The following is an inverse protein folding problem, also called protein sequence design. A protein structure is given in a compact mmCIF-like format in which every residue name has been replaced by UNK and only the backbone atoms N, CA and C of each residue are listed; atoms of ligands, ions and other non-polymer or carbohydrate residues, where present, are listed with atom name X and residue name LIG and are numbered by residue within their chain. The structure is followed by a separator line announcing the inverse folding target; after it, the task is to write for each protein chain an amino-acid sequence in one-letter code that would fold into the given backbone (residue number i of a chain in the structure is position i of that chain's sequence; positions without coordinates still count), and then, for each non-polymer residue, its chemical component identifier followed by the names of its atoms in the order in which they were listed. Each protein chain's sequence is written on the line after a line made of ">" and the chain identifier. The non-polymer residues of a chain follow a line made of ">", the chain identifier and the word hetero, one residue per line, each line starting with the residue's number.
data_IF_276523997526
#
_entry.id   IF_276523997526
#
_cell.length_a   1.000
_cell.length_b   1.000
_cell.length_c   1.000
_cell.angle_alpha   90.00
_cell.angle_beta   90.00
_cell.angle_gamma   90.00
#
_symmetry.space_group_name_H-M   'P 1'
#
loop_
_entity.id
_entity.type
_entity.pdbx_description
1 polymer ?
#
# COMPACT_ATOMS: atom_id res chain seq x y z
N UNK A 1 -10.86 -9.55 10.27
CA UNK A 1 -9.60 -9.43 9.43
C UNK A 1 -8.57 -9.15 10.26
N UNK A 2 -7.06 -9.69 10.69
CA UNK A 2 -5.98 -9.08 10.98
C UNK A 2 -5.31 -8.08 9.86
N UNK A 3 -3.71 -7.43 10.50
CA UNK A 3 -3.58 -6.32 9.39
C UNK A 3 -2.93 -7.25 8.02
N UNK A 4 -3.39 -6.47 7.13
CA UNK A 4 -2.31 -7.23 5.44
C UNK A 4 -1.40 -7.87 6.11
N UNK A 5 -1.06 -8.75 5.00
CA UNK A 5 0.36 -9.45 5.56
C UNK A 5 1.33 -8.43 4.70
N UNK A 6 0.94 -8.73 3.31
CA UNK A 6 2.18 -7.74 2.05
C UNK A 6 1.16 -7.61 1.07
N UNK A 7 1.65 -5.92 0.51
CA UNK A 7 1.08 -5.49 -0.64
C UNK A 7 2.22 -6.07 -1.82
N UNK A 8 2.03 -5.82 -2.90
CA UNK A 8 2.82 -6.60 -4.04
C UNK A 8 2.85 -5.22 -5.23
N UNK A 9 4.30 -5.28 -5.35
CA UNK A 9 4.41 -3.78 -6.20
C UNK A 9 5.16 -4.60 -7.57
N UNK A 10 5.10 -4.34 -8.67
CA UNK A 10 5.50 -4.62 -9.84
C UNK A 10 6.94 -3.25 -10.02
N UNK A 11 8.18 -3.80 -10.13
CA UNK A 11 8.79 -3.04 -10.19
C UNK A 11 9.93 -3.32 -11.78
N UNK A 12 10.58 -2.28 -12.08
CA UNK A 12 11.30 -2.37 -13.38
C UNK A 12 12.83 -2.72 -13.11
N UNK A 13 13.01 -2.73 -11.99
CA UNK A 13 14.51 -3.13 -11.21
C UNK A 13 14.43 -3.48 -9.90
N UNK A 14 14.78 -4.97 -9.62
CA UNK A 14 14.31 -5.50 -8.30
C UNK A 14 15.73 -4.54 -7.47
N UNK A 15 17.02 -5.01 -8.21
CA UNK A 15 18.04 -4.10 -7.48
C UNK A 15 17.71 -2.55 -7.32
N UNK A 16 17.36 -1.97 -8.17
CA UNK A 16 17.16 -0.69 -7.90
C UNK A 16 16.27 0.02 -6.52
N UNK A 17 15.12 -1.16 -6.72
CA UNK A 17 14.02 -1.11 -5.63
C UNK A 17 14.61 -1.32 -4.28
N UNK A 18 15.69 -2.57 -4.44
CA UNK A 18 16.06 -3.06 -3.03
C UNK A 18 17.14 -2.05 -2.42
N UNK A 19 17.62 -1.36 -2.57
CA UNK A 19 19.00 -0.47 -2.28
C UNK A 19 18.15 0.87 -2.04
N UNK A 20 16.59 1.12 -2.64
CA UNK A 20 15.83 1.65 -1.72
C UNK A 20 15.02 1.42 -0.08
N UNK A 21 14.61 0.11 -0.53
CA UNK A 21 14.04 -0.97 0.71
C UNK A 21 14.80 -1.33 1.74
N UNK A 22 15.98 -1.80 1.50
CA UNK A 22 16.97 -2.84 2.44
C UNK A 22 18.14 -1.39 2.79
N UNK A 23 18.77 -0.79 1.19
CA UNK A 23 19.85 -0.13 1.68
C UNK A 23 19.38 1.18 2.47
N UNK A 24 18.20 2.40 2.45
CA UNK A 24 17.80 3.04 2.88
C UNK A 24 17.15 2.79 4.10
N UNK A 25 15.93 2.30 3.84
CA UNK A 25 14.58 2.19 5.32
C UNK A 25 14.90 0.63 5.73
N UNK A 26 16.27 0.08 5.49
CA UNK A 26 16.29 -0.97 6.57
C UNK A 26 15.95 -2.38 6.30
N UNK A 27 14.30 -2.47 5.73
CA UNK A 27 13.89 -3.42 5.12
C UNK A 27 14.87 -5.07 5.08
N UNK A 28 14.45 -6.10 5.60
CA UNK A 28 14.90 -7.43 5.24
C UNK A 28 14.86 -8.28 4.14
N UNK A 29 15.62 -9.41 3.43
CA UNK A 29 15.15 -9.50 1.85
C UNK A 29 15.06 -11.63 3.14
N UNK A 30 13.58 -11.27 2.87
CA UNK A 30 13.23 -12.64 3.82
C UNK A 30 13.40 -13.82 2.60
N UNK A 31 12.63 -13.69 1.66
CA UNK A 31 13.12 -14.45 0.64
C UNK A 31 13.17 -14.08 -1.14
N UNK A 32 13.67 -14.93 -2.10
CA UNK A 32 14.28 -14.39 -3.32
C UNK A 32 14.07 -15.62 -4.41
N UNK A 33 13.44 -15.48 -5.58
CA UNK A 33 14.04 -16.56 -6.85
C UNK A 33 13.38 -15.69 -7.87
N UNK A 34 14.61 -15.84 -8.67
CA UNK A 34 14.61 -15.96 -10.16
C UNK A 34 14.78 -16.69 -11.12
N UNK A 35 13.75 -16.07 -11.91
CA UNK A 35 12.92 -16.95 -13.26
C UNK A 35 12.02 -16.98 -12.99
N UNK A 36 10.87 -17.80 -14.33
CA UNK A 36 9.44 -17.97 -14.16
C UNK A 36 8.94 -18.62 -12.97
N UNK A 37 8.10 -18.09 -12.75
CA UNK A 37 6.67 -18.85 -11.78
C UNK A 37 5.24 -19.23 -12.05
N UNK A 38 5.67 -20.31 -12.81
CA UNK A 38 4.28 -20.85 -13.97
C UNK A 38 3.14 -21.03 -12.31
N UNK A 39 3.16 -21.48 -11.41
CA UNK A 39 1.92 -21.02 -10.57
C UNK A 39 1.49 -19.88 -10.55
N UNK A 40 1.99 -18.85 -9.66
CA UNK A 40 2.05 -17.52 -9.46
C UNK A 40 1.56 -16.93 -11.50
N UNK A 41 1.94 -16.83 -12.08
CA UNK A 41 1.49 -16.70 -13.50
C UNK A 41 0.31 -17.24 -13.74
N UNK A 42 0.30 -18.57 -13.57
CA UNK A 42 -1.50 -18.66 -13.78
C UNK A 42 -2.56 -18.41 -12.88
N UNK A 43 -2.05 -18.11 -11.73
CA UNK A 43 -3.13 -17.48 -10.64
C UNK A 43 -3.17 -15.62 -11.15
N UNK A 44 -2.12 -15.71 -11.77
CA UNK A 44 -2.75 -13.97 -11.83
C UNK A 44 -3.21 -13.91 -13.54
N UNK A 45 -3.13 -15.09 -14.46
CA UNK A 45 -3.63 -14.98 -15.52
C UNK A 45 -2.52 -14.79 -16.78
N UNK A 46 -1.25 -14.58 -16.35
CA UNK A 46 -0.24 -14.26 -17.45
C UNK A 46 0.31 -15.44 -18.09
N UNK A 47 0.36 -14.89 -19.20
CA UNK A 47 1.77 -15.46 -20.02
C UNK A 47 2.77 -16.26 -18.90
N UNK A 48 3.53 -17.62 -19.94
CA UNK A 48 4.30 -18.21 -19.08
C UNK A 48 5.65 -17.66 -19.07
N UNK A 49 6.21 -17.52 -18.65
CA UNK A 49 7.58 -16.80 -18.73
C UNK A 49 7.30 -15.26 -18.02
N UNK A 50 6.38 -14.72 -17.56
CA UNK A 50 6.36 -13.37 -17.90
C UNK A 50 6.72 -12.42 -16.03
N UNK A 51 7.20 -13.69 -15.52
CA UNK A 51 7.60 -13.47 -14.21
C UNK A 51 9.15 -13.61 -14.36
N UNK A 52 10.19 -12.52 -14.02
CA UNK A 52 11.98 -12.63 -14.69
C UNK A 52 12.65 -12.88 -13.11
N UNK A 53 11.85 -12.23 -11.90
CA UNK A 53 12.47 -12.05 -10.49
C UNK A 53 11.24 -11.41 -9.39
N UNK A 54 11.25 -12.36 -8.25
CA UNK A 54 10.71 -12.06 -7.24
C UNK A 54 11.34 -12.01 -5.52
N UNK A 55 10.98 -11.02 -4.96
CA UNK A 55 11.52 -11.20 -3.59
C UNK A 55 10.14 -10.82 -2.52
N UNK A 56 10.61 -11.43 -1.57
CA UNK A 56 9.76 -10.44 0.03
C UNK A 56 10.77 -10.06 0.74
N UNK A 57 10.12 -8.68 1.02
CA UNK A 57 10.36 -8.40 1.75
C UNK A 57 9.83 -7.64 3.48
N UNK A 58 10.76 -8.03 4.54
CA UNK A 58 10.29 -7.22 5.40
C UNK A 58 10.36 -6.27 6.81
N UNK A 59 9.86 -5.50 7.56
CA UNK A 59 10.56 -4.42 8.22
C UNK A 59 11.36 -5.36 9.69
N UNK A 60 12.36 -5.19 10.12
CA UNK A 60 12.55 -6.29 11.35
C UNK A 60 11.66 -6.26 12.53
N UNK A 61 11.42 -7.58 12.49
CA UNK A 61 10.40 -7.80 13.70
C UNK A 61 8.77 -7.68 13.68
N UNK A 62 8.49 -7.55 12.27
CA UNK A 62 6.84 -7.24 11.85
C UNK A 62 6.58 -8.74 10.79
N UNK A 63 5.28 -8.46 11.11
CA UNK A 63 4.61 -10.01 10.30
C UNK A 63 3.65 -8.87 8.97
N UNK A 64 3.48 -7.93 9.48
CA UNK A 64 2.26 -7.29 8.97
C UNK A 64 3.22 -6.05 7.88
N UNK A 65 2.04 -5.45 6.77
CA UNK A 65 3.20 -4.30 6.24
C UNK A 65 4.53 -4.47 5.38
N UNK A 66 4.45 -6.68 4.92
CA UNK A 66 5.67 -6.43 4.11
C UNK A 66 5.31 -6.36 2.75
N UNK A 67 6.13 -6.32 1.92
CA UNK A 67 6.09 -5.96 0.42
C UNK A 67 6.58 -7.43 -0.86
N UNK A 68 5.85 -7.73 -1.38
CA UNK A 68 5.90 -9.09 -2.51
C UNK A 68 6.79 -7.81 -3.86
N UNK A 69 8.00 -7.97 -3.92
CA UNK A 69 8.60 -7.33 -5.33
C UNK A 69 8.93 -7.82 -6.55
N UNK A 70 7.97 -7.32 -7.53
CA UNK A 70 8.32 -8.16 -8.38
C UNK A 70 8.52 -8.13 -9.84
N UNK A 71 9.41 -8.14 -10.64
CA UNK A 71 10.23 -7.71 -11.83
C UNK A 71 9.53 -8.95 -13.00
N UNK A 72 8.62 -8.20 -13.95
CA UNK A 72 8.22 -8.68 -14.59
C UNK A 72 9.36 -8.74 -16.48
N UNK A 73 9.08 -9.82 -16.84
CA UNK A 73 9.96 -10.06 -17.97
C UNK A 73 10.29 -9.11 -18.88
N UNK A 74 8.81 -8.62 -19.37
CA UNK A 74 8.59 -7.17 -20.20
C UNK A 74 7.75 -5.83 -19.14
N UNK A 75 9.05 -5.04 -18.78
CA UNK A 75 8.48 -3.53 -18.06
C UNK A 75 7.13 -3.12 -18.79
N UNK A 76 6.62 -3.55 -17.65
CA UNK A 76 4.81 -2.42 -18.32
C UNK A 76 5.10 -1.02 -17.73
N UNK A 77 3.71 -0.16 -18.14
CA UNK A 77 3.50 1.05 -17.61
C UNK A 77 3.41 0.80 -16.46
N UNK A 78 3.67 2.23 -15.53
CA UNK A 78 3.48 2.66 -14.51
C UNK A 78 1.83 2.46 -14.05
N UNK A 79 1.36 2.37 -12.59
CA UNK A 79 -0.16 2.71 -12.41
C UNK A 79 -0.36 3.77 -12.60
N UNK A 80 0.62 4.87 -11.98
CA UNK A 80 0.54 5.94 -11.62
C UNK A 80 1.56 6.80 -12.87
N UNK A 81 1.79 6.42 -13.99
CA UNK A 81 2.29 7.31 -14.97
C UNK A 81 1.15 8.08 -14.92
N UNK A 82 2.02 9.40 -15.06
CA UNK A 82 1.26 10.60 -15.26
C UNK A 82 0.19 10.71 -14.22
N UNK A 83 -0.32 10.34 -12.86
CA UNK A 83 -1.41 10.48 -12.43
C UNK A 83 -0.98 11.35 -11.18
N UNK A 84 -2.33 12.59 -11.19
CA UNK A 84 -2.74 13.77 -10.11
C UNK A 84 -2.75 13.04 -8.93
N UNK A 85 -2.69 13.98 -7.81
CA UNK A 85 -2.46 13.76 -6.45
C UNK A 85 -3.82 12.87 -5.99
N UNK A 86 -4.90 12.98 -7.05
CA UNK A 86 -6.01 13.25 -6.42
C UNK A 86 -6.81 11.89 -7.73
N UNK A 87 -5.96 11.45 -8.88
CA UNK A 87 -6.33 10.00 -9.63
C UNK A 87 -7.02 9.04 -8.94
N UNK A 88 -7.79 8.06 -8.92
CA UNK A 88 -8.28 6.83 -8.42
C UNK A 88 -7.54 6.05 -8.62
N UNK A 89 -6.50 5.27 -7.29
CA UNK A 89 -5.53 4.28 -7.56
C UNK A 89 -5.68 3.74 -6.11
N UNK A 90 -4.58 2.84 -5.81
CA UNK A 90 -3.59 2.47 -5.24
C UNK A 90 -2.24 3.27 -4.93
N UNK A 91 -2.32 4.82 -3.97
CA UNK A 91 -1.33 5.41 -4.33
C UNK A 91 0.10 5.62 -3.18
N UNK A 92 0.35 5.46 -2.17
CA UNK A 92 0.45 5.58 -1.10
C UNK A 92 1.14 4.07 -0.26
N UNK A 93 2.36 4.44 0.13
CA UNK A 93 3.32 3.11 1.24
C UNK A 93 3.86 4.60 1.88
N UNK A 94 2.77 4.46 3.29
CA UNK A 94 3.19 5.64 4.43
C UNK A 94 4.27 5.00 5.20
N UNK A 95 5.24 5.24 5.79
CA UNK A 95 6.42 4.38 6.91
C UNK A 95 6.70 5.62 7.39
N UNK A 96 6.20 5.18 9.08
CA UNK A 96 6.82 6.01 10.28
C UNK A 96 8.11 5.93 10.49
N UNK A 97 8.51 7.27 11.32
CA UNK A 97 10.02 8.05 11.50
C UNK A 97 9.97 8.47 13.08
N UNK A 98 11.16 7.97 13.20
CA UNK A 98 11.42 9.00 14.74
C UNK A 98 11.32 10.41 14.69
N UNK A 99 12.45 10.16 13.81
CA UNK A 99 12.63 12.00 13.65
C UNK A 99 12.84 12.61 12.27
N UNK A 100 12.00 13.12 12.19
CA UNK A 100 11.40 13.05 10.68
C UNK A 100 12.61 14.26 10.32
N UNK A 101 13.23 15.42 10.75
CA UNK A 101 14.02 15.79 9.94
C UNK A 101 15.70 15.23 9.83
N UNK A 102 15.99 14.25 10.51
CA UNK A 102 17.08 13.44 9.90
C UNK A 102 16.98 12.67 9.70
N UNK A 103 15.50 11.92 9.07
CA UNK A 103 15.29 11.15 8.26
C UNK A 103 14.99 11.51 6.71
N UNK A 104 14.56 13.06 6.73
CA UNK A 104 14.95 13.66 5.56
C UNK A 104 16.05 13.95 4.96
N UNK A 105 16.98 14.37 6.19
CA UNK A 105 18.19 14.78 5.41
C UNK A 105 18.74 13.21 4.98
N UNK A 106 18.92 12.26 5.74
CA UNK A 106 19.42 11.28 5.21
C UNK A 106 19.04 10.65 3.95
N UNK A 107 17.33 10.80 3.76
CA UNK A 107 17.16 10.38 2.37
C UNK A 107 17.58 11.44 1.02
N UNK A 108 17.49 12.51 1.49
CA UNK A 108 17.72 13.57 0.51
C UNK A 108 19.63 13.27 0.08
N UNK A 109 20.35 13.32 1.08
CA UNK A 109 21.93 12.95 1.08
C UNK A 109 21.96 11.29 0.52
N UNK A 110 21.47 10.30 0.13
CA UNK A 110 20.78 9.16 -0.91
C UNK A 110 20.34 9.51 -2.27
N UNK A 111 19.70 10.95 -2.51
CA UNK A 111 19.40 11.16 -3.81
C UNK A 111 17.85 11.19 -3.34
N UNK A 112 17.42 11.03 -2.88
CA UNK A 112 15.71 10.93 -2.84
C UNK A 112 15.14 12.15 -3.13
N UNK A 113 14.10 12.13 -3.84
CA UNK A 113 12.97 13.27 -4.49
C UNK A 113 11.94 13.64 -3.43
N UNK A 114 11.84 14.40 -2.71
CA UNK A 114 10.66 15.00 -2.13
C UNK A 114 10.31 15.70 -2.55
N UNK A 115 8.55 15.72 -2.75
CA UNK A 115 7.43 16.49 -3.50
C UNK A 115 7.23 18.00 -2.99
N UNK A 116 7.43 18.20 -1.43
CA UNK A 116 7.76 19.31 -1.21
C UNK A 116 9.79 19.87 -0.35
N UNK A 117 9.80 20.99 -0.20
CA UNK A 117 10.94 21.73 0.32
C UNK A 117 10.65 20.94 1.49
N UNK A 118 9.47 21.38 2.76
CA UNK A 118 9.62 20.68 3.80
C UNK A 118 8.37 20.28 4.23
N UNK A 119 8.24 19.49 5.19
CA UNK A 119 7.80 18.93 6.29
C UNK A 119 6.17 19.77 6.19
N UNK A 120 4.78 18.70 6.53
CA UNK A 120 4.12 19.91 7.00
C UNK A 120 4.30 19.04 8.36
N UNK A 121 3.38 20.48 9.44
CA UNK A 121 3.13 19.73 10.41
C UNK A 121 1.86 20.09 10.80
N UNK A 122 0.74 18.97 11.24
CA UNK A 122 -0.46 19.39 11.48
C UNK A 122 -1.05 18.77 13.15
N UNK A 123 -2.35 19.07 13.04
CA UNK A 123 -3.12 18.40 14.30
C UNK A 123 -4.55 17.93 13.36
N UNK A 124 -4.98 16.86 13.37
CA UNK A 124 -5.72 15.70 12.82
C UNK A 124 -7.38 16.30 13.70
N UNK A 125 -8.52 16.78 13.09
CA UNK A 125 -9.94 16.57 13.42
C UNK A 125 -9.82 16.00 15.32
N UNK A 126 -9.21 14.99 15.34
CA UNK A 126 -8.91 13.83 16.40
C UNK A 126 -8.22 14.36 17.30
N UNK A 127 -7.23 14.91 17.54
CA UNK A 127 -6.41 15.86 18.29
C UNK A 127 -5.12 15.24 18.24
N UNK A 128 -4.72 14.17 17.12
CA UNK A 128 -3.51 13.87 16.45
C UNK A 128 -2.30 14.61 16.33
N UNK A 129 -1.55 15.10 16.53
CA UNK A 129 -0.77 15.74 16.31
C UNK A 129 0.43 15.01 15.47
N UNK A 130 1.13 15.41 13.78
CA UNK A 130 2.08 14.48 13.06
C UNK A 130 2.59 15.67 12.33
N UNK A 131 3.70 15.47 11.79
CA UNK A 131 4.45 15.90 10.72
C UNK A 131 4.34 14.67 9.30
N UNK A 132 4.48 15.10 8.27
CA UNK A 132 4.35 14.71 6.96
C UNK A 132 4.90 14.95 6.12
N UNK A 133 5.81 14.39 4.83
CA UNK A 133 6.00 14.57 4.07
C UNK A 133 5.96 13.53 2.54
N UNK A 134 6.13 13.74 1.50
CA UNK A 134 5.78 13.06 0.12
C UNK A 134 6.86 13.05 -0.28
N UNK A 135 7.36 11.61 -1.10
CA UNK A 135 8.39 11.23 -1.48
C UNK A 135 8.09 10.55 -3.34
N UNK A 136 8.85 11.42 -3.98
CA UNK A 136 8.70 10.22 -5.43
C UNK A 136 9.55 8.98 -5.17
N UNK A 137 9.04 7.48 -5.20
CA UNK A 137 9.29 6.53 -4.91
C UNK A 137 9.62 6.15 -6.02
N UNK A 138 10.82 4.58 -6.03
CA UNK A 138 10.44 3.85 -7.74
C UNK A 138 9.18 3.63 -8.42
N UNK A 139 9.33 3.33 -9.15
CA UNK A 139 7.87 3.10 -10.41
C UNK A 139 6.90 3.73 -10.29
N UNK A 140 6.98 5.01 -9.80
CA UNK A 140 5.93 5.98 -9.81
C UNK A 140 5.12 5.60 -8.79
N UNK A 141 5.08 4.67 -7.24
CA UNK A 141 4.97 4.96 -6.13
C UNK A 141 5.37 6.46 -5.60
N UNK A 142 4.38 6.85 -4.50
CA UNK A 142 4.59 8.04 -3.73
C UNK A 142 4.73 7.21 -2.28
N UNK A 143 6.23 7.53 -1.69
CA UNK A 143 6.02 7.17 -0.08
C UNK A 143 5.97 8.36 0.66
N UNK A 144 5.60 8.30 1.88
CA UNK A 144 4.99 9.14 2.82
C UNK A 144 5.58 8.71 4.08
N UNK A 145 6.55 9.53 4.21
CA UNK A 145 6.60 9.56 5.82
C UNK A 145 6.16 9.95 6.73
N UNK A 146 5.99 10.00 7.80
CA UNK A 146 5.02 10.18 8.83
C UNK A 146 5.80 9.86 10.45
N UNK A 147 5.55 11.26 10.94
CA UNK A 147 6.05 11.05 12.16
C UNK A 147 4.61 11.28 13.20
N UNK A 148 4.25 10.66 14.29
CA UNK A 148 3.22 10.55 14.96
C UNK A 148 4.07 11.45 16.34
N UNK A 149 3.66 12.53 16.89
CA UNK A 149 4.39 13.46 18.01
C UNK A 149 4.08 12.80 19.14
N UNK A 150 3.00 12.42 19.34
CA UNK A 150 2.56 12.27 21.02
C UNK A 150 2.64 10.74 21.09
N UNK A 151 2.20 9.89 20.08
CA UNK A 151 1.93 8.59 20.11
C UNK A 151 2.70 7.77 19.50
N UNK A 152 4.21 7.62 19.07
CA UNK A 152 5.07 7.35 18.25
C UNK A 152 5.21 5.70 18.37
N UNK A 153 4.20 4.92 16.42
CA UNK A 153 5.05 3.83 16.81
C UNK A 153 6.02 3.13 16.47
N UNK A 154 6.61 2.07 17.28
CA UNK A 154 7.70 1.35 17.43
C UNK A 154 8.33 1.51 16.01
N UNK A 155 9.76 2.08 15.58
CA UNK A 155 10.65 2.02 14.83
C UNK A 155 12.10 0.71 14.92
N UNK A 156 12.17 0.35 13.66
CA UNK A 156 13.61 -0.21 13.76
C UNK A 156 15.25 0.81 13.86
N UNK A 157 16.13 0.53 14.63
CA UNK A 157 16.86 1.12 15.05
C UNK A 157 17.76 1.91 13.88
N UNK A 158 17.26 2.01 12.64
CA UNK A 158 17.33 2.88 11.85
C UNK A 158 16.55 4.08 11.60
N UNK A 159 15.47 4.16 12.55
CA UNK A 159 14.43 5.31 12.53
C UNK A 159 13.47 4.78 11.93
N UNK A 160 12.72 4.05 11.30
CA UNK A 160 11.89 3.51 10.14
C UNK A 160 11.56 2.40 10.62
N UNK A 161 10.06 2.46 10.17
CA UNK A 161 8.82 1.43 10.55
C UNK A 161 9.15 0.34 9.84
N UNK A 162 8.07 -0.47 9.61
CA UNK A 162 7.39 -1.02 8.06
C UNK A 162 6.68 -0.40 7.47
N UNK A 163 5.70 -1.04 6.71
CA UNK A 163 4.31 -0.01 6.03
C UNK A 163 3.31 -0.09 7.21
N UNK A 164 3.27 1.47 7.63
CA UNK A 164 1.75 1.40 8.28
C UNK A 164 0.11 1.53 7.13
N UNK A 165 -0.02 2.66 6.95
CA UNK A 165 -0.88 2.28 6.18
C UNK A 165 -0.85 2.49 4.28
N UNK A 166 -1.34 1.36 3.88
CA UNK A 166 -1.25 1.74 2.07
C UNK A 166 -2.44 2.33 2.18
N UNK A 167 -2.19 3.10 1.21
CA UNK A 167 -3.10 4.70 0.71
C UNK A 167 -3.77 4.23 -0.41
N UNK A 168 -5.47 4.19 -0.11
CA UNK A 168 -6.20 3.78 -1.85
C UNK A 168 -6.54 5.27 -2.11
N UNK A 169 -6.62 5.94 -3.10
CA UNK A 169 -7.65 6.96 -3.38
C UNK A 169 -8.91 6.51 -4.30
N UNK A 170 -10.19 7.16 -3.57
CA UNK A 170 -11.62 6.06 -3.77
C UNK A 170 -12.44 7.47 -4.49
N UNK A 171 -13.61 7.36 -4.94
CA UNK A 171 -14.58 8.17 -5.34
C UNK A 171 -16.18 8.15 -4.16
N UNK A 172 -15.99 6.95 -4.27
CA UNK A 172 -17.30 6.10 -2.84
C UNK A 172 -16.71 5.73 -2.04
N UNK A 173 -16.57 6.65 -0.63
CA UNK A 173 -15.97 6.17 0.73
C UNK A 173 -16.56 5.51 0.95
N UNK A 174 -18.66 5.32 1.52
CA UNK A 174 -19.41 4.77 1.52
C UNK A 174 -19.12 3.55 1.56
N UNK A 175 -19.32 2.82 -0.24
CA UNK A 175 -19.06 1.46 -0.35
C UNK A 175 -17.64 0.95 -0.19
N UNK A 176 -16.40 1.77 0.20
CA UNK A 176 -15.35 1.37 0.60
C UNK A 176 -15.14 0.52 2.46
N UNK A 177 -16.00 1.98 2.94
CA UNK A 177 -15.90 1.96 4.05
C UNK A 177 -16.80 0.43 4.59
N UNK A 178 -17.91 0.26 4.17
CA UNK A 178 -19.04 -0.78 4.33
C UNK A 178 -18.23 -2.01 3.79
N UNK A 179 -17.25 -2.20 2.46
CA UNK A 179 -16.73 -3.12 2.09
C UNK A 179 -15.48 -3.36 3.63
N UNK A 180 -14.97 -2.54 3.58
CA UNK A 180 -13.79 -3.07 4.82
C UNK A 180 -13.57 -3.53 6.40
N UNK A 181 -15.19 -2.74 6.42
CA UNK A 181 -16.09 -3.20 7.53
C UNK A 181 -16.66 -4.74 7.66
N UNK A 182 -17.45 -4.32 6.54
CA UNK A 182 -18.80 -5.76 6.57
C UNK A 182 -18.27 -6.95 5.85
N UNK A 183 -17.06 -6.81 4.77
CA UNK A 183 -16.27 -8.03 4.24
C UNK A 183 -15.03 -8.37 4.55
N UNK A 184 -14.63 -7.33 5.22
CA UNK A 184 -13.03 -7.96 5.64
C UNK A 184 -12.96 -7.99 6.87
N UNK A 185 -13.96 -7.25 7.55
CA UNK A 185 -13.91 -7.45 9.34
C UNK A 185 -13.01 -6.28 10.07
N UNK A 186 -12.45 -5.35 9.39
CA UNK A 186 -11.35 -4.82 9.63
C UNK A 186 -12.05 -3.36 10.58
N UNK A 187 -11.54 -2.87 11.63
CA UNK A 187 -12.13 -1.73 12.81
C UNK A 187 -11.57 -0.46 11.50
N UNK A 188 -12.77 0.32 12.07
CA UNK A 188 -11.99 2.03 11.54
C UNK A 188 -11.16 2.77 12.70
N UNK A 189 -10.24 2.98 12.75
CA UNK A 189 -9.16 3.88 13.70
C UNK A 189 -9.13 5.02 13.47
N UNK A 190 -9.46 5.73 12.84
CA UNK A 190 -9.57 7.18 12.51
C UNK A 190 -10.12 7.45 11.51
N UNK A 191 -11.28 8.69 11.70
CA UNK A 191 -12.12 9.22 10.80
C UNK A 191 -12.37 10.75 10.64
N UNK A 192 -11.59 11.34 9.60
CA UNK A 192 -10.90 12.67 9.44
C UNK A 192 -11.54 13.36 8.21
N UNK A 193 -11.84 14.61 8.17
CA UNK A 193 -11.94 15.17 7.22
C UNK A 193 -10.48 16.65 7.07
N UNK A 194 -9.17 16.35 6.33
CA UNK A 194 -8.71 17.38 6.36
C UNK A 194 -8.65 18.16 5.55
N UNK A 195 -8.27 19.57 5.46
CA UNK A 195 -8.67 21.00 4.75
C UNK A 195 -7.64 21.91 5.04
N UNK A 196 -7.70 23.07 4.09
CA UNK A 196 -6.83 24.14 4.42
C UNK A 196 -5.43 24.36 3.91
N UNK A 197 -5.12 25.50 3.54
CA UNK A 197 -3.94 25.55 2.84
C UNK A 197 -2.51 25.07 2.50
N UNK A 198 -2.46 24.30 4.09
CA UNK A 198 -1.55 23.76 4.29
C UNK A 198 -1.35 21.94 3.44
N UNK A 199 -2.52 21.56 4.06
CA UNK A 199 -2.45 20.31 3.14
C UNK A 199 -2.95 19.92 1.80
N UNK A 200 -3.66 21.59 1.33
CA UNK A 200 -3.23 21.83 -0.22
C UNK A 200 -2.09 21.39 -0.48
N UNK A 201 -1.03 22.53 -0.14
CA UNK A 201 0.38 22.42 -0.37
C UNK A 201 0.86 21.37 -0.31
N UNK A 202 0.44 20.70 0.81
CA UNK A 202 1.48 19.36 0.98
C UNK A 202 1.23 17.79 -0.20
N UNK A 203 -0.11 18.32 -0.57
CA UNK A 203 -0.42 17.07 -1.32
C UNK A 203 0.05 17.69 -2.97
N UNK A 204 -0.60 18.93 -2.92
CA UNK A 204 0.02 19.50 -3.98
C UNK A 204 -1.84 19.73 -4.93
N UNK A 205 -2.81 20.04 -4.31
CA UNK A 205 -4.28 19.81 -4.44
C UNK A 205 -4.89 21.49 -5.05
N UNK A 206 -5.91 21.69 -5.56
CA UNK A 206 -6.12 23.05 -6.32
C UNK A 206 -6.75 23.84 -4.91
N UNK A 207 -7.02 25.11 -4.67
CA UNK A 207 -7.54 25.83 -3.44
C UNK A 207 -8.75 25.07 -3.40
N UNK A 208 -9.39 25.03 -2.22
CA UNK A 208 -10.40 24.83 -1.29
C UNK A 208 -10.65 23.44 -1.84
N UNK A 209 -9.99 22.68 -2.06
CA UNK A 209 -10.34 20.93 -2.05
C UNK A 209 -9.92 20.54 -0.08
N UNK A 210 -10.45 19.26 -0.20
CA UNK A 210 -10.10 18.75 1.63
C UNK A 210 -10.49 17.24 0.59
N UNK A 211 -9.85 16.91 2.12
CA UNK A 211 -9.62 15.03 1.81
C UNK A 211 -10.50 14.44 3.01
N UNK A 212 -11.43 13.52 2.47
CA UNK A 212 -12.41 12.62 3.28
C UNK A 212 -10.88 11.63 3.55
N UNK A 213 -10.88 11.32 5.26
CA UNK A 213 -9.81 10.52 5.20
C UNK A 213 -10.40 8.88 6.01
N UNK A 214 -10.21 8.20 6.11
CA UNK A 214 -10.37 6.99 7.12
C UNK A 214 -9.61 5.83 7.19
N UNK A 215 -8.68 5.16 8.10
CA UNK A 215 -7.94 4.50 8.61
C UNK A 215 -8.53 2.81 8.65
N UNK A 216 -7.99 2.25 8.73
CA UNK A 216 -9.04 0.70 8.61
C UNK A 216 -7.95 -0.44 9.01
N UNK A 217 -7.93 -1.35 10.12
CA UNK A 217 -7.19 -2.37 10.57
C UNK A 217 -7.17 -2.42 12.36
N UNK A 218 -6.63 -3.62 12.53
CA UNK A 218 -6.71 -3.49 14.22
C UNK A 218 -6.25 -2.64 14.83
N UNK A 219 -7.00 -1.87 16.32
CA UNK A 219 -6.66 -1.52 17.24
C UNK A 219 -5.20 -2.27 17.63
N UNK A 220 -4.38 -1.06 18.35
CA UNK A 220 -3.13 -1.21 18.33
C UNK A 220 -2.07 -1.84 17.59
N UNK A 221 -2.22 -2.36 16.36
CA UNK A 221 -1.48 -2.24 15.35
C UNK A 221 -1.83 -1.17 14.63
N UNK A 222 -0.21 -0.81 13.96
CA UNK A 222 0.09 0.18 13.56
C UNK A 222 0.74 -0.34 11.91
N UNK A 223 0.62 -0.78 11.59
CA UNK A 223 1.34 -1.47 10.61
C UNK A 223 0.13 -2.32 9.78
N UNK A 224 0.30 -2.67 8.26
CA UNK A 224 -0.24 -3.49 7.82
C UNK A 224 -2.12 -2.84 8.04
N UNK A 225 -2.01 -1.43 7.83
CA UNK A 225 -4.00 -0.81 7.99
C UNK A 225 -4.25 -0.47 6.04
N UNK A 226 -4.79 -0.20 6.18
CA UNK A 226 -5.33 0.79 4.55
C UNK A 226 -6.06 2.23 5.24
N UNK A 227 -5.79 3.01 4.45
CA UNK A 227 -6.43 3.66 4.27
C UNK A 227 -6.80 4.67 3.28
N UNK A 228 -8.28 5.12 3.73
CA UNK A 228 -8.93 5.64 2.61
C UNK A 228 -9.04 6.88 2.34
N UNK A 229 -8.81 7.23 1.12
CA UNK A 229 -9.35 9.27 1.18
C UNK A 229 -10.16 9.28 -0.14
N UNK A 230 -10.82 10.10 0.05
CA UNK A 230 -11.46 10.54 -1.18
C UNK A 230 -11.38 12.38 -1.44
N UNK A 231 -11.26 12.93 -2.35
CA UNK A 231 -10.62 14.10 -2.54
C UNK A 231 -11.92 14.80 -3.10
N UNK A 232 -12.37 15.61 -1.75
CA UNK A 232 -13.76 16.76 -1.95
C UNK A 232 -13.01 17.93 -3.09
N UNK A 233 -13.68 18.66 -4.04
CA UNK A 233 -13.71 19.72 -4.96
C UNK A 233 -12.72 19.51 -6.09
N UNK A 234 -12.31 17.74 -6.12
CA UNK A 234 -11.97 17.59 -7.88
C UNK A 234 -12.34 16.54 -8.25
N UNK A 235 -11.94 16.24 -9.33
CA UNK A 235 -11.96 15.01 -10.26
C UNK A 235 -11.11 13.77 -10.64
N UNK A 236 -10.70 13.04 -10.52
CA UNK A 236 -9.56 12.16 -10.50
C UNK A 236 -10.06 11.49 -11.65
N UNK A 237 -9.25 10.85 -12.54
CA UNK A 237 -9.22 9.61 -13.36
C UNK A 237 -9.09 8.55 -12.27
N UNK A 238 -9.91 7.60 -13.42
CA UNK A 238 -10.37 6.28 -12.16
C UNK A 238 -8.79 5.01 -13.14
N UNK A 239 -7.24 5.24 -12.21
CA UNK A 239 -6.54 4.25 -12.69
C UNK A 239 -6.74 3.08 -11.85
N UNK A 240 -7.60 2.37 -11.49
CA UNK A 240 -7.24 0.57 -10.80
C UNK A 240 -7.41 -0.31 -12.47
N UNK A 241 -7.80 0.62 -13.49
CA UNK A 241 -7.86 -0.79 -14.72
C UNK A 241 -6.18 -0.73 -15.04
N UNK A 242 -5.40 0.21 -14.35
CA UNK A 242 -3.59 -0.50 -14.75
C UNK A 242 -3.50 -0.86 -13.33
N UNK A 243 -3.90 -1.22 -12.50
CA UNK A 243 -3.25 -1.94 -11.03
C UNK A 243 -3.50 -2.98 -11.55
N UNK A 244 -2.98 -3.99 -12.63
CA UNK A 244 -2.89 -5.20 -12.69
C UNK A 244 -1.52 -6.26 -12.55
N UNK A 245 -1.49 -7.01 -12.46
CA UNK A 245 -0.07 -8.01 -12.57
C UNK A 245 0.23 -7.55 -14.06
N UNK A 246 1.68 -7.03 -13.90
CA UNK A 246 2.39 -7.24 -15.53
C UNK A 246 2.52 -5.01 -15.36
N UNK A 247 2.23 -4.54 -14.40
CA UNK A 247 2.02 -2.88 -14.20
C UNK A 247 3.29 -2.98 -13.09
N UNK A 248 3.83 -1.78 -13.18
CA UNK A 248 5.01 -1.55 -12.26
C UNK A 248 3.81 -0.23 -11.20
N UNK A 249 4.64 -0.21 -9.85
CA UNK A 249 3.78 0.23 -8.84
C UNK A 249 2.90 -0.67 -7.91
N UNK A 250 2.15 -0.16 -6.90
CA UNK A 250 1.18 -1.11 -6.11
C UNK A 250 0.17 -1.46 -6.93
N UNK A 251 -0.29 -3.09 -7.13
CA UNK A 251 -1.44 -3.82 -7.87
C UNK A 251 -1.98 -4.95 -6.77
N UNK A 252 -1.78 -5.14 -5.84
CA UNK A 252 -2.89 -5.94 -4.76
C UNK A 252 -2.14 -6.00 -3.21
N UNK A 253 -3.53 -6.55 -2.61
CA UNK A 253 -2.96 -6.35 -1.31
C UNK A 253 -3.49 -7.59 -0.81
N UNK A 254 -2.35 -8.65 0.30
CA UNK A 254 -2.45 -9.50 0.70
C UNK A 254 -2.81 -10.07 1.56
N UNK A 255 -3.76 -11.10 2.01
CA UNK A 255 -3.94 -11.38 3.87
C UNK A 255 -3.44 -13.13 3.64
N UNK A 256 -2.66 -13.35 4.69
CA UNK A 256 -2.72 -14.80 4.96
C UNK A 256 -3.63 -14.91 5.83
N UNK A 257 -4.12 -15.64 6.28
CA UNK A 257 -5.24 -16.41 7.24
C UNK A 257 -5.00 -18.00 7.27
N UNK A 258 -5.76 -18.33 8.61
CA UNK A 258 -5.74 -19.91 9.38
C UNK A 258 -6.85 -20.73 8.21
N UNK A 259 -7.96 -19.74 8.05
CA UNK A 259 -8.94 -20.30 7.30
C UNK A 259 -9.63 -18.86 6.46
N UNK A 260 -10.17 -18.79 5.22
CA UNK A 260 -10.87 -18.02 4.39
C UNK A 260 -12.74 -18.66 4.48
N UNK A 261 -13.08 -19.37 5.33
CA UNK A 261 -14.59 -19.59 5.07
C UNK A 261 -15.52 -18.76 5.60
N UNK A 262 -14.89 -17.83 6.32
CA UNK A 262 -16.05 -16.54 7.46
C UNK A 262 -16.16 -15.44 5.94
N UNK A 263 -14.80 -15.71 5.32
CA UNK A 263 -14.65 -14.65 4.68
C UNK A 263 -15.13 -14.53 3.19
N UNK A 264 -15.44 -16.15 2.77
CA UNK A 264 -16.37 -16.65 1.55
C UNK A 264 -17.90 -15.98 2.02
N UNK A 265 -18.24 -16.59 3.07
CA UNK A 265 -20.09 -16.57 3.48
C UNK A 265 -20.06 -14.35 3.74
N UNK A 266 -19.39 -13.79 3.56
CA UNK A 266 -19.47 -12.68 3.55
C UNK A 266 -18.89 -12.15 2.31
N UNK A 267 -18.48 -12.49 1.64
CA UNK A 267 -18.20 -12.15 0.08
C UNK A 267 -19.44 -12.45 -0.49
N UNK A 268 -20.39 -13.64 -0.42
CA UNK A 268 -21.50 -14.19 -0.90
C UNK A 268 -22.29 -13.49 -0.44
N UNK A 269 -22.57 -12.94 0.92
CA UNK A 269 -23.69 -11.84 1.23
C UNK A 269 -23.72 -10.38 1.05
N UNK A 270 -22.35 -10.02 0.63
CA UNK A 270 -22.24 -8.63 -0.34
C UNK A 270 -22.47 -9.06 -1.65
N UNK A 271 -22.56 -10.07 -1.71
CA UNK A 271 -22.51 -10.37 -3.72
C UNK A 271 -21.37 -9.70 -4.58
N UNK A 272 -20.22 -9.41 -3.69
CA UNK A 272 -18.82 -9.28 -4.05
C UNK A 272 -18.26 -10.58 -5.33
N UNK A 273 -18.19 -10.89 -6.39
CA UNK A 273 -17.22 -12.02 -6.87
C UNK A 273 -16.28 -12.09 -6.70
N UNK A 274 -16.04 -13.10 -6.25
CA UNK A 274 -14.60 -13.99 -5.95
C UNK A 274 -14.19 -14.69 -6.78
N UNK A 275 -12.99 -15.35 -6.84
CA UNK A 275 -12.10 -16.11 -7.59
C UNK A 275 -11.71 -17.50 -6.72
N UNK A 276 -11.51 -18.54 -6.69
CA UNK A 276 -10.94 -19.67 -5.43
C UNK A 276 -10.12 -20.25 -6.11
N UNK A 277 -9.06 -20.37 -6.20
CA UNK A 277 -8.17 -20.93 -6.98
C UNK A 277 -6.76 -21.40 -6.58
N UNK A 278 -6.03 -22.34 -5.94
CA UNK A 278 -4.63 -22.33 -5.18
C UNK A 278 -3.29 -21.82 -6.02
N UNK A 279 -2.84 -20.93 -5.35
CA UNK A 279 -0.98 -20.61 -5.78
C UNK A 279 -0.24 -21.87 -5.43
N UNK A 280 0.29 -22.11 -6.75
CA UNK A 280 1.72 -22.71 -6.43
C UNK A 280 3.00 -22.25 -7.20
N UNK A 281 2.85 -20.99 -6.42
CA UNK A 281 3.75 -20.13 -6.96
C UNK A 281 5.51 -20.31 -5.62
N UNK A 282 6.19 -19.50 -6.10
CA UNK A 282 7.77 -20.32 -5.67
C UNK A 282 8.14 -19.53 -4.24
N UNK A 283 7.46 -18.01 -4.18
CA UNK A 283 7.74 -17.27 -2.89
C UNK A 283 6.26 -17.38 -2.55
N UNK A 284 4.91 -17.53 -2.90
CA UNK A 284 3.86 -17.27 -2.58
C UNK A 284 3.00 -18.82 -3.06
N UNK A 285 2.54 -20.02 -1.93
CA UNK A 285 2.10 -20.74 -2.39
C UNK A 285 1.16 -20.83 -1.18
N UNK A 286 -0.45 -21.38 -1.29
CA UNK A 286 -1.36 -21.48 -0.66
C UNK A 286 -2.57 -22.47 -1.38
N UNK A 287 -2.87 -23.18 -0.65
CA UNK A 287 -4.29 -24.37 -0.91
C UNK A 287 -5.72 -24.37 -1.39
N UNK A 288 -5.47 -23.17 -0.89
CA UNK A 288 -6.95 -21.99 -0.84
C UNK A 288 -7.02 -20.58 -0.86
N UNK A 289 -6.67 -20.12 -2.06
CA UNK A 289 -6.51 -18.98 -2.13
C UNK A 289 -7.85 -17.99 -2.52
N UNK A 290 -8.09 -17.00 -2.17
CA UNK A 290 -9.60 -15.99 -2.78
C UNK A 290 -8.97 -14.70 -3.21
N UNK A 291 -9.30 -14.71 -4.87
CA UNK A 291 -9.21 -13.56 -5.30
C UNK A 291 -10.19 -12.39 -5.32
N UNK A 292 -10.34 -11.28 -5.23
CA UNK A 292 -11.45 -10.59 -5.67
C UNK A 292 -11.03 -8.79 -5.78
N UNK A 293 -12.21 -7.91 -5.78
CA UNK A 293 -11.85 -6.56 -5.77
C UNK A 293 -12.53 -5.77 -4.96
N UNK A 294 -12.33 -4.73 -4.27
CA UNK A 294 -12.71 -3.62 -3.45
C UNK A 294 -13.65 -2.78 -4.40
N UNK A 295 -14.74 -2.07 -3.84
CA UNK A 295 -15.61 -1.38 -4.56
C UNK A 295 -14.89 -0.30 -5.98
N UNK A 296 -13.72 0.08 -5.01
CA UNK A 296 -13.06 0.74 -5.89
C UNK A 296 -11.93 0.44 -7.19
N UNK A 297 -12.28 -1.29 -7.39
CA UNK A 297 -11.31 -1.62 -7.77
C UNK A 297 -9.56 -2.54 -7.47
N UNK A 298 -9.99 -2.22 -6.43
CA UNK A 298 -8.23 -2.66 -5.70
C UNK A 298 -8.33 -4.20 -5.76
N UNK A 299 -7.62 -4.71 -5.98
CA UNK A 299 -6.79 -6.39 -6.15
C UNK A 299 -6.71 -6.60 -4.64
N UNK A 300 -7.33 -8.05 -4.23
CA UNK A 300 -7.59 -8.51 -3.23
C UNK A 300 -7.02 -9.91 -3.11
N UNK A 301 -6.32 -10.42 -2.72
CA UNK A 301 -5.93 -11.73 -2.56
C UNK A 301 -5.26 -12.17 -0.99
N UNK A 302 -6.56 -13.21 -0.90
CA UNK A 302 -6.82 -14.28 0.69
C UNK A 302 -6.11 -15.19 0.66
N UNK A 303 -5.01 -15.41 1.55
CA UNK A 303 -3.94 -16.93 1.35
C UNK A 303 -4.65 -17.45 2.79
N UNK A 304 -5.48 -19.34 2.97
CA UNK A 304 -4.73 -19.89 3.51
C UNK A 304 -3.75 -20.48 4.00
N UNK A 305 -3.53 -20.64 4.88
CA UNK A 305 -2.11 -21.93 5.21
C UNK A 305 -2.41 -23.57 4.71
#
# INVERSE_FOLDING_TARGET
>A
MPAWTWATLGVADINAALQTWQGLMGFQLSQAFTGPDPGLEAYWKLPPGSIHRQVMLRAPGCRAGQLHLVQFSKVGAAVREDARAFDLCPKNLDIYVDDMSRRMSDLRAAGMRFRNRDFTEAVSPDGVRFREIHLAGHDEINFVLLQLLDHPPPVAANGFSGIGPLVTIVRDTAAERDFYRDVLGLTLLHDNVLEGPEIERMIGLPPGAALDVSIWGQPGEHLGQVEIIAYRGTRGADLYPRAQPGARGIFELNWALDSTDALIHRLEAARIPFEREPIKGRLVSSSGSIFFRSPAGMRVSVHSA
#
